data_IF_637998279396
#
_entry.id   IF_637998279396
#
_cell.length_a   1.000
_cell.length_b   1.000
_cell.length_c   1.000
_cell.angle_alpha   90.00
_cell.angle_beta   90.00
_cell.angle_gamma   90.00
#
_symmetry.space_group_name_H-M   'P 1'
#
loop_
_entity.id
_entity.type
_entity.pdbx_description
1 polymer ?
#
# COMPACT_ATOMS: atom_id res chain seq x y z
N UNK A 1 -13.12 -32.55 1.37
CA UNK A 1 -12.35 -31.27 1.68
C UNK A 1 -12.25 -30.05 1.03
N UNK A 2 -12.40 -29.09 1.42
CA UNK A 2 -12.53 -27.67 1.09
C UNK A 2 -11.65 -26.28 1.02
N UNK A 3 -10.74 -25.87 0.59
CA UNK A 3 -9.87 -24.89 0.96
C UNK A 3 -10.48 -23.40 0.54
N UNK A 4 -10.80 -22.40 1.25
CA UNK A 4 -11.18 -20.73 0.97
C UNK A 4 -10.09 -20.38 1.05
N UNK A 5 -9.58 -19.53 0.07
CA UNK A 5 -8.38 -18.56 -0.17
C UNK A 5 -9.33 -16.64 -0.63
N UNK A 6 -8.84 -15.95 0.59
CA UNK A 6 -9.15 -14.58 0.41
C UNK A 6 -8.27 -13.58 0.40
N UNK A 7 -8.14 -13.10 -0.83
CA UNK A 7 -7.37 -12.32 -1.27
C UNK A 7 -7.70 -10.61 -1.23
N UNK A 8 -7.16 -9.78 0.16
CA UNK A 8 -7.64 -8.59 0.47
C UNK A 8 -6.48 -7.86 -0.35
N UNK A 9 -6.42 -6.84 0.17
CA UNK A 9 -5.29 -5.58 -0.13
C UNK A 9 -4.51 -5.26 1.32
N UNK A 10 -4.95 -6.03 1.88
CA UNK A 10 -3.87 -5.71 3.07
C UNK A 10 -3.28 -6.93 4.34
N UNK A 11 -3.94 -8.15 3.33
CA UNK A 11 -3.59 -9.54 3.72
C UNK A 11 -4.51 -10.41 2.94
N UNK A 12 -4.06 -11.53 3.15
CA UNK A 12 -4.70 -12.65 2.82
C UNK A 12 -5.32 -13.74 4.17
N UNK A 13 -6.35 -14.46 3.60
CA UNK A 13 -6.85 -15.20 5.14
C UNK A 13 -6.81 -16.48 4.04
N UNK A 14 -6.96 -17.45 4.81
CA UNK A 14 -7.22 -19.32 4.34
C UNK A 14 -7.69 -19.48 5.17
N UNK A 15 -8.76 -20.36 4.95
CA UNK A 15 -9.69 -20.91 5.73
C UNK A 15 -9.48 -22.66 5.10
N UNK A 16 -9.51 -23.83 5.87
CA UNK A 16 -9.62 -25.63 5.59
C UNK A 16 -11.10 -25.86 6.24
N UNK A 17 -11.97 -26.48 5.45
CA UNK A 17 -13.43 -26.99 5.88
C UNK A 17 -13.31 -28.64 5.60
N UNK A 18 -14.46 -29.07 6.11
CA UNK A 18 -14.14 -30.44 5.80
C UNK A 18 -15.49 -30.96 4.97
N UNK A 19 -16.03 -32.01 4.76
CA UNK A 19 -17.10 -32.21 3.47
C UNK A 19 -18.89 -31.79 4.71
N UNK A 20 -18.74 -31.41 5.14
CA UNK A 20 -20.11 -30.72 6.17
C UNK A 20 -20.07 -29.55 6.44
N UNK A 21 -18.79 -29.13 5.85
CA UNK A 21 -18.61 -27.08 5.79
C UNK A 21 -17.74 -26.83 7.30
N UNK A 22 -17.69 -27.64 8.42
CA UNK A 22 -17.14 -27.33 9.91
C UNK A 22 -15.50 -27.02 9.21
N UNK A 23 -15.44 -25.46 10.44
CA UNK A 23 -13.82 -25.16 9.99
C UNK A 23 -13.21 -25.94 10.51
N UNK A 24 -11.82 -25.98 10.21
CA UNK A 24 -11.29 -27.30 10.32
C UNK A 24 -9.63 -26.42 10.55
N UNK A 25 -9.31 -25.36 9.68
CA UNK A 25 -7.71 -24.28 10.30
C UNK A 25 -8.56 -23.54 9.57
N UNK A 26 -7.76 -22.00 10.30
CA UNK A 26 -7.43 -20.49 9.41
C UNK A 26 -6.28 -20.10 9.69
N UNK A 27 -5.67 -20.08 8.41
CA UNK A 27 -4.77 -18.96 8.56
C UNK A 27 -4.73 -17.09 8.32
N UNK A 28 -4.10 -16.02 8.65
CA UNK A 28 -4.26 -14.76 7.97
C UNK A 28 -2.59 -14.43 8.04
N UNK A 29 -2.60 -13.55 7.20
CA UNK A 29 -1.26 -13.17 6.62
C UNK A 29 -1.04 -11.95 6.18
N UNK A 30 -0.44 -10.54 6.76
CA UNK A 30 -0.59 -9.12 6.16
C UNK A 30 0.20 -9.17 5.00
N UNK A 31 -0.15 -8.40 4.21
CA UNK A 31 0.45 -8.07 2.93
C UNK A 31 1.05 -6.61 3.18
N UNK A 32 2.25 -6.63 2.86
CA UNK A 32 3.01 -5.57 2.40
C UNK A 32 2.96 -4.81 1.63
N UNK A 33 1.75 -3.10 1.14
CA UNK A 33 1.53 -2.91 0.26
C UNK A 33 2.27 -2.08 -0.15
N UNK A 34 2.97 -1.73 -1.04
CA UNK A 34 3.80 -1.02 -2.35
C UNK A 34 2.69 0.22 -2.56
N UNK A 35 2.49 1.43 -1.55
CA UNK A 35 2.05 2.72 -1.82
C UNK A 35 2.58 3.91 -3.24
N UNK A 36 2.09 3.11 -4.42
CA UNK A 36 2.77 4.34 -5.47
C UNK A 36 0.99 5.20 -5.33
N UNK A 37 1.33 6.08 -4.89
CA UNK A 37 0.05 7.31 -4.22
C UNK A 37 -0.35 8.16 -6.19
N UNK A 38 -0.58 7.35 -6.76
CA UNK A 38 -1.55 8.05 -7.60
C UNK A 38 -2.39 8.88 -7.61
N UNK A 39 -3.25 8.53 -6.53
CA UNK A 39 -4.30 9.00 -6.33
C UNK A 39 -4.73 10.52 -5.85
N UNK A 40 -4.96 11.41 -6.62
CA UNK A 40 -4.37 12.73 -6.16
C UNK A 40 -3.32 13.68 -7.31
N UNK A 41 -2.70 12.75 -7.74
CA UNK A 41 -1.44 13.12 -8.32
C UNK A 41 -2.23 14.04 -9.50
N UNK A 42 -3.26 13.82 -10.17
CA UNK A 42 -3.84 15.04 -11.36
C UNK A 42 -4.40 16.07 -10.50
N UNK A 43 -4.05 16.72 -9.13
CA UNK A 43 -4.41 18.05 -8.13
C UNK A 43 -3.30 18.20 -7.34
N UNK A 44 -2.18 17.41 -7.83
CA UNK A 44 -0.83 18.02 -7.52
C UNK A 44 -0.29 18.97 -8.89
N UNK A 45 -0.79 18.37 -9.87
CA UNK A 45 -0.25 19.21 -11.29
C UNK A 45 -0.79 20.22 -11.38
N UNK A 46 -1.85 20.39 -10.94
CA UNK A 46 -2.36 21.47 -10.91
C UNK A 46 -1.41 22.83 -9.92
N UNK A 47 -0.93 23.93 -11.05
CA UNK A 47 -0.42 25.01 -10.13
C UNK A 47 -1.58 25.83 -8.94
N UNK A 48 -1.20 25.76 -7.86
CA UNK A 48 -2.10 25.96 -6.74
C UNK A 48 -2.25 24.76 -5.54
N UNK A 49 -2.58 23.43 -6.52
CA UNK A 49 -3.19 22.20 -5.86
C UNK A 49 -2.58 21.94 -4.56
N UNK A 50 -3.08 21.99 -3.50
CA UNK A 50 -2.58 21.46 -2.53
C UNK A 50 -2.57 19.96 -2.52
N UNK A 51 -1.02 19.42 -1.99
CA UNK A 51 -1.52 17.96 -2.27
C UNK A 51 -2.03 16.69 -0.72
N UNK A 52 -2.73 16.02 -1.41
CA UNK A 52 -3.73 15.58 -0.24
C UNK A 52 -2.88 14.76 1.19
N UNK A 53 -1.93 14.32 1.04
CA UNK A 53 -0.89 13.44 1.73
C UNK A 53 0.67 15.07 1.73
N UNK A 54 0.20 15.58 2.97
CA UNK A 54 1.45 16.64 3.46
C UNK A 54 2.57 15.44 3.75
N UNK A 55 3.62 15.48 2.96
CA UNK A 55 4.58 14.71 3.68
C UNK A 55 5.13 14.82 4.51
N UNK A 56 5.15 14.07 5.61
CA UNK A 56 6.04 14.34 6.87
C UNK A 56 7.32 14.55 6.73
N UNK A 57 7.75 14.50 5.31
CA UNK A 57 9.16 15.37 5.38
C UNK A 57 9.39 17.02 5.51
N UNK A 58 8.22 17.54 5.66
CA UNK A 58 8.17 18.93 5.54
C UNK A 58 8.37 19.64 6.76
N UNK A 59 9.44 19.10 7.41
CA UNK A 59 10.26 18.96 8.99
C UNK A 59 11.83 18.99 8.58
N UNK A 60 12.39 19.80 7.58
CA UNK A 60 13.44 20.25 7.71
C UNK A 60 13.86 21.13 6.34
N UNK A 61 13.85 22.53 6.76
CA UNK A 61 15.08 23.37 5.62
C UNK A 61 15.76 23.04 5.09
N UNK A 62 16.36 23.05 3.60
CA UNK A 62 17.41 22.83 3.22
C UNK A 62 18.10 21.87 3.14
N UNK A 63 18.14 20.63 1.95
CA UNK A 63 19.21 20.74 1.15
C UNK A 63 18.63 20.21 -0.07
N UNK A 64 18.92 20.77 -0.79
CA UNK A 64 18.60 20.43 -2.96
C UNK A 64 18.76 19.07 -2.77
N UNK A 65 18.10 18.41 -2.73
CA UNK A 65 17.93 16.93 -3.16
C UNK A 65 17.99 16.23 -4.56
N UNK A 66 19.41 16.72 -5.00
CA UNK A 66 19.96 16.37 -6.40
C UNK A 66 19.48 14.55 -7.25
N UNK A 67 18.25 15.61 -7.99
CA UNK A 67 17.56 14.06 -8.72
C UNK A 67 17.99 14.18 -9.81
N UNK A 68 19.17 12.95 -10.24
CA UNK A 68 20.02 12.07 -11.50
C UNK A 68 21.12 13.05 -11.02
N UNK A 69 21.89 12.13 -11.04
CA UNK A 69 23.50 12.66 -10.87
C UNK A 69 23.86 12.61 -12.10
N UNK A 70 24.59 14.22 -12.35
CA UNK A 70 25.47 14.52 -13.55
C UNK A 70 26.34 15.61 -12.75
N UNK A 71 27.62 15.25 -12.48
CA UNK A 71 28.67 15.81 -11.77
C UNK A 71 28.94 17.07 -12.75
N UNK A 72 29.53 18.46 -11.80
CA UNK A 72 30.18 19.14 -11.94
C UNK A 72 30.14 20.60 -11.24
#
# INVERSE_FOLDING_TARGET
MYIGIDLGTSGVKAILLDEQGQLLASHSEALTVSARSRCGLSRIRRPGGTPPIAPCWRSAASTRCNRYGLSA
#
